data_IF_720627674693
#
_entry.id   IF_720627674693
#
_cell.length_a   1.000
_cell.length_b   1.000
_cell.length_c   1.000
_cell.angle_alpha   90.00
_cell.angle_beta   90.00
_cell.angle_gamma   90.00
#
_symmetry.space_group_name_H-M   'P 1'
#
loop_
_entity.id
_entity.type
_entity.pdbx_description
1 polymer ?
#
# COMPACT_ATOMS: atom_id res chain seq x y z
N UNK A 1 -0.01 -17.49 12.98
CA UNK A 1 0.90 -16.44 12.41
C UNK A 1 0.16 -16.84 10.54
N UNK A 2 0.26 -15.48 10.13
CA UNK A 2 -0.44 -15.52 8.90
C UNK A 2 0.53 -16.22 8.13
N UNK A 3 -0.12 -16.84 7.09
CA UNK A 3 0.85 -17.67 5.86
C UNK A 3 1.35 -16.70 4.52
N UNK A 4 0.33 -15.56 4.51
CA UNK A 4 0.97 -13.97 3.68
C UNK A 4 1.60 -13.25 4.47
N UNK A 5 2.88 -12.62 4.51
CA UNK A 5 3.50 -11.16 5.21
C UNK A 5 4.27 -10.83 4.07
N UNK A 6 3.96 -9.42 4.27
CA UNK A 6 4.78 -8.49 3.19
C UNK A 6 5.33 -7.22 3.70
N UNK A 7 6.40 -6.91 3.28
CA UNK A 7 6.97 -5.73 3.97
C UNK A 7 7.45 -4.85 2.94
N UNK A 8 7.25 -3.43 2.62
CA UNK A 8 7.79 -2.74 1.51
C UNK A 8 7.97 -1.15 1.71
N UNK A 9 9.28 -0.63 1.49
CA UNK A 9 9.34 0.55 1.61
C UNK A 9 9.92 1.08 0.09
N UNK A 10 9.83 2.64 -0.23
CA UNK A 10 9.66 3.06 -1.15
C UNK A 10 9.89 4.21 -0.43
N UNK A 11 11.08 5.35 -1.13
CA UNK A 11 10.86 6.60 -0.98
C UNK A 11 10.50 7.23 -2.11
N UNK A 12 9.68 8.75 -1.84
CA UNK A 12 8.80 9.22 -2.70
C UNK A 12 9.31 11.42 -2.42
N UNK A 13 9.75 11.84 -3.22
CA UNK A 13 10.54 12.77 -3.21
C UNK A 13 9.01 13.96 -3.10
N UNK A 14 8.31 13.62 -2.41
CA UNK A 14 6.82 14.52 -1.89
C UNK A 14 6.41 14.55 -0.76
N UNK A 15 6.00 15.67 -0.08
CA UNK A 15 5.47 15.53 0.95
C UNK A 15 4.43 14.55 1.65
N UNK A 16 4.94 13.93 2.85
CA UNK A 16 3.34 13.08 3.08
C UNK A 16 1.93 13.16 2.66
N UNK A 17 1.50 14.55 3.19
CA UNK A 17 0.25 14.83 2.90
C UNK A 17 -0.05 14.84 0.63
N UNK A 18 0.76 14.38 0.61
CA UNK A 18 0.26 14.55 -1.24
C UNK A 18 0.52 12.84 -1.31
N UNK A 19 1.06 11.70 -0.60
CA UNK A 19 1.19 10.56 -0.53
C UNK A 19 -0.28 10.25 -0.17
N UNK A 20 -0.26 10.28 0.90
CA UNK A 20 -1.56 10.36 1.70
C UNK A 20 -3.06 10.11 1.04
N UNK A 21 -2.96 11.52 0.03
CA UNK A 21 -3.93 11.66 -0.52
C UNK A 21 -4.09 10.84 -2.02
N UNK A 22 -3.46 9.67 -2.45
CA UNK A 22 -3.52 8.63 -3.57
C UNK A 22 -4.29 7.33 -3.28
N UNK A 23 -4.27 7.22 -1.11
CA UNK A 23 -4.79 6.17 -0.73
C UNK A 23 -5.55 6.50 -0.06
N UNK A 24 -6.11 8.01 0.26
CA UNK A 24 -7.64 8.44 0.69
C UNK A 24 -8.86 8.40 -0.03
N UNK A 25 -8.76 8.08 -1.45
CA UNK A 25 -9.77 7.86 -1.91
C UNK A 25 -10.44 6.38 -2.27
N UNK A 26 -11.67 5.81 -1.35
CA UNK A 26 -12.29 4.60 -1.55
C UNK A 26 -12.13 4.12 -2.98
N UNK A 27 -12.59 5.04 -3.64
CA UNK A 27 -13.27 4.79 -5.46
C UNK A 27 -11.82 4.01 -6.21
N UNK A 28 -10.79 4.35 -5.57
CA UNK A 28 -9.21 3.80 -6.12
C UNK A 28 -8.93 2.38 -6.13
N UNK A 29 -8.99 2.40 -4.74
CA UNK A 29 -9.04 1.07 -4.16
C UNK A 29 -9.32 -0.33 -4.86
N UNK A 30 -10.05 -0.34 -6.06
CA UNK A 30 -10.74 -1.42 -6.89
C UNK A 30 -9.50 -1.73 -7.93
N UNK A 31 -8.73 -0.48 -8.32
CA UNK A 31 -7.73 -0.52 -9.17
C UNK A 31 -6.61 -0.91 -8.18
N UNK A 32 -6.55 -0.31 -7.24
CA UNK A 32 -4.67 -0.95 -6.42
C UNK A 32 -4.98 -2.13 -5.96
N UNK A 33 -5.96 -2.72 -5.87
CA UNK A 33 -6.30 -4.50 -5.16
C UNK A 33 -7.65 -4.58 -5.42
N UNK A 34 -7.78 -5.22 -7.15
CA UNK A 34 -8.49 -5.11 -7.57
C UNK A 34 -9.75 -6.88 -6.84
N UNK A 35 -8.57 -7.08 -6.40
CA UNK A 35 -9.54 -8.84 -5.85
C UNK A 35 -9.17 -8.92 -3.99
N UNK A 36 -8.98 -7.49 -3.64
CA UNK A 36 -9.30 -7.04 -1.61
C UNK A 36 -11.01 -6.10 -2.09
N UNK A 37 -11.40 -6.59 -1.09
CA UNK A 37 -12.19 -5.75 -0.08
C UNK A 37 -11.47 -4.95 0.92
N UNK A 38 -11.58 -3.40 1.17
CA UNK A 38 -10.68 -3.22 2.05
C UNK A 38 -11.87 -1.93 3.14
N UNK A 39 -11.89 -2.33 4.25
CA UNK A 39 -12.35 -1.49 5.08
C UNK A 39 -11.33 -0.97 5.94
N UNK A 40 -11.69 0.70 6.20
CA UNK A 40 -10.79 1.11 7.22
C UNK A 40 -10.74 0.88 8.71
N UNK A 41 -9.95 0.61 9.33
CA UNK A 41 -9.91 0.73 10.57
C UNK A 41 -9.21 1.84 11.65
N UNK A 42 -8.21 2.73 10.85
CA UNK A 42 -7.44 3.43 11.28
C UNK A 42 -7.36 4.41 10.12
N UNK A 43 -7.69 5.37 9.78
CA UNK A 43 -7.55 7.13 9.35
C UNK A 43 -6.92 8.18 10.00
N UNK A 44 -5.12 8.00 9.96
CA UNK A 44 -4.15 8.43 10.77
C UNK A 44 -3.89 9.97 9.35
N UNK A 45 -4.65 10.18 8.80
CA UNK A 45 -4.58 11.62 7.86
C UNK A 45 -3.06 11.68 7.02
N UNK A 46 -2.22 12.25 7.38
CA UNK A 46 -0.60 12.02 6.05
C UNK A 46 0.27 10.99 6.80
N UNK A 47 -0.07 10.29 8.15
CA UNK A 47 0.19 9.19 8.67
C UNK A 47 0.12 8.11 8.02
N UNK A 48 -1.17 7.81 7.15
CA UNK A 48 -1.16 6.74 6.67
C UNK A 48 -2.76 6.32 6.81
N UNK A 49 -2.65 5.03 6.19
CA UNK A 49 -4.16 3.84 6.80
C UNK A 49 -3.60 2.78 6.94
N UNK A 50 -4.98 2.16 7.64
CA UNK A 50 -4.72 0.79 7.98
C UNK A 50 -6.08 0.31 7.85
N UNK A 51 -6.40 -1.31 7.28
CA UNK A 51 -7.62 -1.66 6.97
C UNK A 51 -7.42 -3.16 7.34
N UNK A 52 -8.40 -3.32 7.11
CA UNK A 52 -9.13 -4.79 7.53
C UNK A 52 -9.29 -5.07 5.62
N UNK A 53 -8.88 -6.32 5.53
CA UNK A 53 -9.57 -7.16 4.39
C UNK A 53 -9.87 -8.24 3.69
N UNK A 54 -10.78 -8.01 2.83
CA UNK A 54 -11.53 -9.75 2.77
C UNK A 54 -11.22 -9.75 1.40
N UNK A 55 -11.79 -10.83 0.31
CA UNK A 55 -11.90 -11.23 -0.74
C UNK A 55 -11.00 -12.24 -1.00
N UNK A 56 -9.83 -12.41 -1.92
CA UNK A 56 -8.50 -12.97 -2.01
C UNK A 56 -7.91 -13.61 -1.26
N UNK A 57 -7.87 -12.32 -0.14
CA UNK A 57 -6.82 -12.72 1.09
C UNK A 57 -7.59 -11.93 2.25
N UNK A 58 -7.83 -12.21 3.69
CA UNK A 58 -8.57 -12.18 4.77
C UNK A 58 -7.37 -11.76 5.55
N UNK A 59 -7.55 -10.68 6.58
CA UNK A 59 -6.41 -10.22 7.39
C UNK A 59 -6.33 -8.58 7.48
N UNK A 60 -5.31 -8.03 7.23
CA UNK A 60 -4.89 -6.55 7.53
C UNK A 60 -3.99 -6.06 6.71
N UNK A 61 -4.08 -4.65 6.08
CA UNK A 61 -3.08 -4.04 5.63
C UNK A 61 -2.45 -2.83 6.16
N UNK A 62 -1.54 -2.25 5.66
CA UNK A 62 -1.41 -0.60 6.60
C UNK A 62 -0.73 0.13 5.19
N UNK A 63 -0.75 0.95 4.88
CA UNK A 63 0.11 2.21 4.81
C UNK A 63 0.23 3.00 5.71
N UNK A 64 2.25 3.43 5.88
CA UNK A 64 2.79 4.30 7.16
C UNK A 64 3.42 5.05 6.27
N UNK A 65 3.26 6.45 6.46
CA UNK A 65 4.13 7.85 5.92
C UNK A 65 5.01 8.35 6.78
N UNK A 66 5.85 7.83 6.28
CA UNK A 66 7.42 8.61 7.28
C UNK A 66 7.74 10.10 6.42
N UNK A 67 7.85 11.00 7.51
CA UNK A 67 8.87 12.11 6.43
C UNK A 67 9.79 11.97 7.01
N UNK A 68 11.13 12.04 6.06
CA UNK A 68 12.07 11.70 6.01
C UNK A 68 12.79 12.86 4.59
N UNK A 69 13.68 14.14 5.48
CA UNK A 69 14.12 14.86 4.81
C UNK A 69 13.17 15.74 4.08
N UNK A 70 13.05 15.79 2.79
CA UNK A 70 12.33 16.48 1.64
C UNK A 70 11.10 15.84 1.31
N UNK A 71 10.95 14.32 1.47
CA UNK A 71 9.97 13.26 1.27
C UNK A 71 9.31 12.61 2.28
N UNK A 72 9.29 11.45 1.75
CA UNK A 72 7.91 10.06 2.69
C UNK A 72 8.30 9.19 1.91
N UNK A 73 8.87 7.96 3.13
CA UNK A 73 8.93 6.65 3.06
C UNK A 73 7.89 6.21 3.33
N UNK A 74 7.07 5.40 2.19
CA UNK A 74 5.90 4.96 1.68
C UNK A 74 6.04 3.64 2.74
N UNK A 75 5.56 2.83 3.75
CA UNK A 75 5.92 1.76 4.27
C UNK A 75 4.63 0.88 3.51
N UNK A 76 4.45 -0.31 3.42
CA UNK A 76 3.01 -0.85 3.25
C UNK A 76 3.29 -2.33 4.09
N UNK A 77 2.52 -2.69 4.59
CA UNK A 77 2.66 -4.03 5.34
C UNK A 77 1.14 -4.90 5.07
N UNK A 78 1.53 -5.90 4.75
CA UNK A 78 0.37 -6.98 4.46
C UNK A 78 0.36 -8.05 5.19
N UNK A 79 -0.51 -8.23 6.07
CA UNK A 79 -0.89 -9.64 6.89
C UNK A 79 -2.01 -10.45 6.73
N UNK A 80 -1.75 -11.94 6.22
CA UNK A 80 -3.38 -12.08 5.71
C UNK A 80 -2.99 -13.59 4.79
N UNK A 81 -4.25 -14.49 5.15
CA UNK A 81 -4.50 -15.50 4.97
C UNK A 81 -5.23 -15.74 3.30
N UNK A 82 -5.16 -16.55 2.51
CA UNK A 82 -6.22 -16.93 1.80
C UNK A 82 -7.39 -17.15 1.93
N UNK A 83 -8.70 -16.47 1.67
CA UNK A 83 -9.54 -16.92 1.84
C UNK A 83 -10.04 -17.74 1.36
N UNK A 84 -10.90 -19.28 2.26
CA UNK A 84 -11.54 -20.17 1.48
C UNK A 84 -12.45 -20.36 1.17
N UNK A 85 -13.69 -21.67 0.65
CA UNK A 85 -14.66 -21.80 0.22
C UNK A 85 -15.77 -20.62 1.00
N UNK A 86 -15.84 -20.63 2.50
CA UNK A 86 -16.40 -20.07 3.33
C UNK A 86 -16.42 -18.45 3.54
N UNK A 87 -15.38 -17.91 2.27
CA UNK A 87 -14.55 -16.67 3.05
C UNK A 87 -14.22 -16.18 4.12
N UNK A 88 -13.73 -17.28 5.10
CA UNK A 88 -13.05 -17.69 6.26
C UNK A 88 -11.49 -17.67 5.69
N UNK A 89 -10.55 -17.25 6.97
CA UNK A 89 -9.01 -17.31 6.21
C UNK A 89 -9.13 -18.96 6.42
N UNK A 90 -8.16 -19.32 5.50
CA UNK A 90 -7.96 -20.69 5.23
C UNK A 90 -6.08 -20.78 5.40
N UNK A 91 -5.37 -20.45 6.21
CA UNK A 91 -3.57 -20.98 6.45
C UNK A 91 -3.15 -21.08 4.84
N UNK A 92 -2.16 -20.84 3.68
CA UNK A 92 -1.74 -21.40 2.76
C UNK A 92 -0.53 -22.91 3.51
N UNK A 93 -0.37 -23.28 2.30
CA UNK A 93 1.22 -24.17 2.96
C UNK A 93 2.35 -22.88 2.86
N UNK A 94 3.40 -23.31 3.39
CA UNK A 94 4.43 -22.49 3.13
C UNK A 94 4.62 -21.80 1.57
N UNK A 95 4.79 -22.99 1.23
CA UNK A 95 5.09 -22.93 -0.60
C UNK A 95 4.03 -21.86 -0.47
N UNK A 96 3.13 -22.26 -0.64
CA UNK A 96 1.68 -21.09 -1.27
C UNK A 96 1.89 -20.10 -0.71
N UNK A 97 2.25 -19.74 0.47
CA UNK A 97 2.56 -18.78 1.37
C UNK A 97 3.40 -17.88 0.80
N UNK A 98 4.60 -18.12 0.71
CA UNK A 98 5.83 -17.26 -0.29
C UNK A 98 5.68 -16.90 -1.01
N UNK A 99 4.84 -17.89 -2.00
CA UNK A 99 4.65 -17.62 -3.42
C UNK A 99 3.71 -16.18 -3.47
N UNK A 100 2.72 -16.08 -2.48
CA UNK A 100 1.57 -15.31 -2.61
C UNK A 100 2.02 -13.97 -1.80
N UNK A 101 3.25 -13.81 -1.03
CA UNK A 101 3.84 -13.02 -0.75
C UNK A 101 4.54 -12.34 -1.54
N UNK A 102 5.50 -12.85 -2.61
CA UNK A 102 6.17 -12.70 -3.41
C UNK A 102 4.98 -11.96 -4.27
N UNK A 103 3.85 -12.49 -4.86
CA UNK A 103 3.17 -11.48 -6.05
C UNK A 103 2.91 -10.26 -5.46
N UNK A 104 2.24 -10.26 -4.05
CA UNK A 104 1.98 -9.19 -3.53
C UNK A 104 3.15 -8.05 -2.98
N UNK A 105 4.15 -8.06 -2.91
CA UNK A 105 5.24 -7.55 -2.62
C UNK A 105 5.48 -7.01 -4.24
N UNK A 106 5.60 -7.80 -5.23
CA UNK A 106 5.40 -7.54 -6.88
C UNK A 106 5.01 -6.10 -7.26
N UNK A 107 3.28 -6.21 -6.40
CA UNK A 107 1.94 -5.63 -7.20
C UNK A 107 2.20 -4.28 -6.15
N UNK A 108 3.01 -4.32 -4.76
CA UNK A 108 3.18 -3.31 -4.27
C UNK A 108 4.13 -2.33 -4.52
N UNK A 109 5.21 -2.87 -4.91
CA UNK A 109 6.03 -2.27 -5.71
C UNK A 109 6.10 -1.64 -6.73
N UNK A 110 4.63 -2.14 -7.18
CA UNK A 110 4.47 -1.37 -8.54
C UNK A 110 3.20 -0.29 -8.33
N UNK A 111 2.33 -0.45 -7.39
CA UNK A 111 1.98 0.58 -6.98
C UNK A 111 2.89 1.85 -6.49
N UNK A 112 3.86 1.74 -5.65
CA UNK A 112 4.64 2.49 -5.02
C UNK A 112 5.13 3.25 -6.01
N UNK A 113 5.79 2.76 -7.19
CA UNK A 113 6.17 3.44 -8.10
C UNK A 113 5.67 4.08 -9.66
N UNK A 114 4.45 3.40 -9.83
CA UNK A 114 2.94 4.48 -10.02
C UNK A 114 3.19 5.64 -9.38
N UNK A 115 3.00 5.67 -8.21
CA UNK A 115 2.79 6.69 -7.26
C UNK A 115 3.88 7.83 -7.15
N UNK A 116 5.12 7.15 -7.53
CA UNK A 116 6.37 7.83 -7.56
C UNK A 116 6.38 8.83 -8.76
N UNK A 117 6.09 7.76 -9.66
CA UNK A 117 6.07 8.41 -10.90
C UNK A 117 5.41 9.85 -11.62
N UNK A 118 3.79 9.55 -11.18
CA UNK A 118 3.12 10.70 -11.29
C UNK A 118 3.33 11.79 -10.28
N UNK A 119 4.01 11.48 -8.94
CA UNK A 119 4.04 12.65 -7.67
C UNK A 119 5.14 13.49 -7.87
N UNK A 120 6.20 12.60 -8.11
CA UNK A 120 7.91 13.38 -9.29
C UNK A 120 7.90 13.50 -10.16
N UNK A 121 6.34 13.73 -11.25
CA UNK A 121 6.75 14.26 -12.60
C UNK A 121 7.32 14.79 -13.18
N UNK A 122 8.52 15.06 -13.85
CA UNK A 122 9.60 15.76 -14.12
C UNK A 122 10.37 16.56 -12.91
N UNK A 123 10.71 15.90 -12.04
CA UNK A 123 12.23 16.30 -10.98
C UNK A 123 13.15 15.46 -10.67
N UNK A 124 13.93 16.39 -11.09
CA UNK A 124 15.48 15.58 -10.62
C UNK A 124 16.32 15.48 -9.52
N UNK A 125 17.31 14.32 -9.41
CA UNK A 125 17.66 14.25 -8.33
C UNK A 125 17.94 15.42 -7.41
N UNK A 126 17.55 15.94 -6.05
CA UNK A 126 18.27 17.35 -5.24
C UNK A 126 17.14 18.37 -6.12
N UNK A 127 16.17 18.29 -6.12
CA UNK A 127 14.98 19.60 -7.16
C UNK A 127 14.29 19.64 -5.69
N UNK A 128 13.26 21.01 -5.65
CA UNK A 128 12.83 20.61 -5.13
C UNK A 128 11.29 19.98 -5.75
N UNK A 129 9.74 19.51 -4.62
CA UNK A 129 9.44 18.78 -5.27
C UNK A 129 8.20 19.82 -6.34
N UNK A 130 7.37 19.17 -7.27
CA UNK A 130 6.91 20.10 -8.16
C UNK A 130 5.70 20.99 -7.29
N UNK A 131 5.25 22.17 -7.67
CA UNK A 131 4.28 23.08 -7.06
C UNK A 131 2.84 21.78 -6.69
N UNK A 132 1.99 22.35 -5.64
CA UNK A 132 1.39 21.19 -5.60
C UNK A 132 0.06 22.14 -5.55
N UNK A 133 -0.93 21.00 -6.73
CA UNK A 133 -1.71 22.27 -7.39
C UNK A 133 -3.16 21.54 -5.98
N UNK A 134 -3.80 22.67 -5.86
CA UNK A 134 -4.77 22.34 -4.11
C UNK A 134 -5.98 22.52 -5.38
N UNK A 135 -6.91 21.23 -5.52
CA UNK A 135 -8.38 21.17 -6.10
C UNK A 135 -9.37 21.04 -5.32
#
# INVERSE_FOLDING_TARGET
MPSVDVVDETFLAVPPAVVAAEFAQPARWPRLWPDLRLEVVADRGDQGFRWTITGALVGSMEVWLEPVLDGTVLHYFLRADPAGPDGAPAPASWRRGVAEAARRQRAAKAIAFACKDRLEAGRAAGEPPPPQVVS
#
